data_IF_971785249573
#
_entry.id   IF_971785249573
#
_cell.length_a   1.000
_cell.length_b   1.000
_cell.length_c   1.000
_cell.angle_alpha   90.00
_cell.angle_beta   90.00
_cell.angle_gamma   90.00
#
_symmetry.space_group_name_H-M   'P 1'
#
loop_
_entity.id
_entity.type
_entity.pdbx_description
1 polymer ?
#
# COMPACT_ATOMS: atom_id res chain seq x y z
N UNK A 1 -2.23 44.29 -18.53
CA UNK A 1 -2.90 42.74 -18.84
C UNK A 1 -3.30 42.05 -17.86
N UNK A 2 -4.35 41.84 -17.19
CA UNK A 2 -4.47 41.38 -15.13
C UNK A 2 -4.72 39.77 -15.66
N UNK A 3 -4.01 38.96 -15.62
CA UNK A 3 -3.75 37.55 -15.66
C UNK A 3 -4.87 36.94 -15.05
N UNK A 4 -5.38 37.88 -13.66
CA UNK A 4 -6.86 37.27 -13.60
C UNK A 4 -7.94 36.87 -14.11
N UNK A 5 -7.88 37.97 -15.04
CA UNK A 5 -9.57 38.10 -16.28
C UNK A 5 -9.22 37.41 -17.01
N UNK A 6 -8.17 36.33 -17.68
CA UNK A 6 -8.28 35.48 -18.77
C UNK A 6 -8.38 33.99 -17.60
N UNK A 7 -8.38 33.44 -16.61
CA UNK A 7 -8.62 32.74 -15.69
C UNK A 7 -10.22 32.29 -15.58
N UNK A 8 -11.16 33.63 -16.01
CA UNK A 8 -12.39 33.70 -15.48
C UNK A 8 -13.28 33.46 -16.63
N UNK A 9 -12.40 32.73 -17.88
CA UNK A 9 -13.17 33.02 -19.46
C UNK A 9 -13.49 31.84 -19.74
N UNK A 10 -13.62 30.31 -19.26
CA UNK A 10 -13.97 29.15 -19.57
C UNK A 10 -14.54 28.54 -18.47
N UNK A 11 -16.15 28.96 -17.97
CA UNK A 11 -16.75 27.80 -16.95
C UNK A 11 -16.39 26.95 -17.08
N UNK A 12 -16.76 26.18 -18.85
CA UNK A 12 -16.71 24.65 -18.91
C UNK A 12 -15.52 23.82 -18.69
N UNK A 13 -14.57 24.37 -18.83
CA UNK A 13 -13.11 23.65 -18.97
C UNK A 13 -13.22 23.50 -17.22
N UNK A 14 -13.42 24.29 -15.93
CA UNK A 14 -13.14 24.01 -14.72
C UNK A 14 -14.18 23.15 -14.44
N UNK A 15 -15.53 22.84 -15.18
CA UNK A 15 -16.86 22.09 -14.95
C UNK A 15 -16.33 20.15 -15.32
N UNK A 16 -15.05 20.29 -16.39
CA UNK A 16 -15.16 19.15 -16.77
C UNK A 16 -13.38 18.62 -15.98
N UNK A 17 -13.04 19.48 -14.84
CA UNK A 17 -11.54 19.23 -14.66
C UNK A 17 -11.94 18.82 -13.34
N UNK A 18 -13.00 19.61 -12.34
CA UNK A 18 -14.01 19.02 -11.11
C UNK A 18 -14.56 17.62 -11.32
N UNK A 19 -15.01 17.36 -12.97
CA UNK A 19 -15.83 15.99 -13.23
C UNK A 19 -15.05 15.37 -13.12
N UNK A 20 -13.74 15.26 -13.63
CA UNK A 20 -12.94 14.32 -13.58
C UNK A 20 -12.09 14.01 -12.35
N UNK A 21 -11.47 14.97 -11.61
CA UNK A 21 -11.55 15.12 -10.17
C UNK A 21 -12.39 13.82 -9.30
N UNK A 22 -13.41 14.17 -9.29
CA UNK A 22 -14.45 13.94 -8.86
C UNK A 22 -14.38 11.95 -9.10
N UNK A 23 -14.49 12.24 -10.56
CA UNK A 23 -14.63 10.69 -11.02
C UNK A 23 -13.97 10.01 -10.64
N UNK A 24 -12.39 11.11 -10.63
CA UNK A 24 -10.88 10.21 -10.24
C UNK A 24 -11.29 9.71 -8.55
N UNK A 25 -11.55 10.70 -7.48
CA UNK A 25 -11.66 10.50 -6.13
C UNK A 25 -12.64 9.37 -5.96
N UNK A 26 -14.08 9.31 -6.29
CA UNK A 26 -14.91 8.42 -6.35
C UNK A 26 -14.19 6.81 -6.51
N UNK A 27 -13.80 6.97 -7.86
CA UNK A 27 -12.58 5.83 -8.12
C UNK A 27 -11.95 5.32 -7.11
N UNK A 28 -10.82 6.06 -6.72
CA UNK A 28 -10.15 5.88 -5.73
C UNK A 28 -10.90 5.95 -4.49
N UNK A 29 -11.59 6.34 -4.49
CA UNK A 29 -12.32 5.98 -2.80
C UNK A 29 -13.00 4.59 -2.90
N UNK A 30 -14.04 4.36 -3.99
CA UNK A 30 -14.26 2.93 -4.31
C UNK A 30 -13.21 1.98 -4.10
N UNK A 31 -12.28 2.11 -4.74
CA UNK A 31 -11.51 0.52 -4.75
C UNK A 31 -10.03 0.90 -3.27
N UNK A 32 -10.63 2.08 -2.66
CA UNK A 32 -9.67 1.97 -1.71
C UNK A 32 -10.40 1.69 -0.22
N UNK A 33 -11.76 1.17 -0.28
CA UNK A 33 -12.88 1.15 0.82
C UNK A 33 -12.78 -0.57 1.27
N UNK A 34 -12.07 -1.38 0.19
CA UNK A 34 -11.65 -2.74 0.39
C UNK A 34 -10.15 -2.67 1.14
N UNK A 35 -9.29 -1.65 1.08
CA UNK A 35 -7.93 -1.17 1.59
C UNK A 35 -8.72 -0.44 2.89
N UNK A 36 -9.21 0.05 3.03
CA UNK A 36 -9.69 0.95 4.75
C UNK A 36 -9.71 -0.30 5.38
N UNK A 37 -10.36 -1.10 5.02
CA UNK A 37 -10.78 -2.57 6.22
C UNK A 37 -9.97 -3.30 6.40
N UNK A 38 -9.31 -3.39 5.47
CA UNK A 38 -8.17 -4.38 5.37
C UNK A 38 -6.52 -3.57 6.00
N UNK A 39 -6.43 -2.04 5.94
CA UNK A 39 -5.72 -1.40 6.66
C UNK A 39 -6.05 -1.58 8.26
N UNK A 40 -7.32 -1.59 8.32
CA UNK A 40 -7.95 -1.65 9.92
C UNK A 40 -7.30 -2.83 10.07
N UNK A 41 -7.43 -3.94 9.49
CA UNK A 41 -7.10 -5.68 10.28
C UNK A 41 -5.79 -5.60 10.21
N UNK A 42 -4.68 -4.83 10.01
CA UNK A 42 -3.05 -4.56 10.22
C UNK A 42 -2.90 -3.72 11.78
N UNK A 43 -3.94 -3.10 11.80
CA UNK A 43 -3.71 -2.08 12.56
C UNK A 43 -4.12 -2.61 14.10
N UNK A 44 -5.71 -3.35 14.02
CA UNK A 44 -5.98 -4.90 14.49
C UNK A 44 -4.63 -5.58 15.27
N UNK A 45 -4.38 -6.32 14.01
CA UNK A 45 -2.85 -7.15 14.12
C UNK A 45 -1.72 -6.58 15.18
N UNK A 46 -1.62 -5.62 15.10
CA UNK A 46 -0.69 -4.60 15.69
C UNK A 46 -1.07 -4.77 17.33
N UNK A 47 -2.05 -4.05 17.52
CA UNK A 47 -2.87 -3.73 18.84
C UNK A 47 -2.72 -4.72 19.65
N UNK A 48 -3.39 -6.19 19.00
CA UNK A 48 -3.88 -7.81 19.75
C UNK A 48 -2.10 -8.44 19.76
N UNK A 49 -1.05 -7.91 19.09
CA UNK A 49 -0.10 -8.54 19.09
C UNK A 49 1.07 -8.95 20.14
N UNK A 50 0.12 -8.73 22.24
CA UNK A 50 0.84 -8.64 22.97
C UNK A 50 0.08 -10.17 22.88
N UNK A 51 -0.73 -10.58 22.60
CA UNK A 51 -1.39 -11.89 23.02
C UNK A 51 -1.65 -13.26 21.80
N UNK A 52 -0.33 -12.86 20.67
CA UNK A 52 -0.52 -13.57 19.88
C UNK A 52 0.57 -14.70 20.78
N UNK A 53 0.78 -15.93 20.16
CA UNK A 53 1.81 -16.88 19.98
C UNK A 53 2.99 -16.10 19.73
N UNK A 54 4.21 -16.61 20.79
CA UNK A 54 5.66 -15.44 20.81
C UNK A 54 6.01 -16.02 19.60
N UNK A 55 5.65 -17.52 18.48
CA UNK A 55 6.23 -17.63 17.29
C UNK A 55 5.93 -16.74 16.26
N UNK A 56 4.31 -16.18 16.66
CA UNK A 56 3.83 -15.39 15.21
C UNK A 56 4.11 -13.89 15.54
N UNK A 57 4.50 -13.76 16.37
CA UNK A 57 4.65 -12.20 17.09
C UNK A 57 6.42 -12.33 16.41
N UNK A 58 7.11 -13.04 16.51
CA UNK A 58 8.64 -13.00 16.11
C UNK A 58 8.41 -13.04 14.12
N UNK A 59 7.50 -13.81 13.96
CA UNK A 59 7.25 -13.65 12.21
C UNK A 59 6.79 -12.73 11.70
N UNK A 60 5.50 -11.93 12.91
CA UNK A 60 5.28 -10.75 12.42
C UNK A 60 6.10 -9.73 12.52
N UNK A 61 6.93 -9.32 13.45
CA UNK A 61 8.54 -8.89 13.46
C UNK A 61 9.32 -8.73 12.67
N UNK A 62 9.64 -9.95 12.09
CA UNK A 62 10.62 -10.21 10.85
C UNK A 62 9.88 -9.57 9.65
N UNK A 63 8.69 -10.21 9.34
CA UNK A 63 8.03 -8.97 8.14
C UNK A 63 8.03 -7.43 7.81
N UNK A 64 7.86 -7.05 9.68
CA UNK A 64 8.01 -5.60 9.40
C UNK A 64 9.30 -4.89 9.26
N UNK A 65 10.34 -5.69 9.62
CA UNK A 65 11.31 -5.14 9.96
C UNK A 65 11.91 -6.07 8.21
N UNK A 66 11.65 -6.59 7.61
CA UNK A 66 12.38 -6.73 6.59
C UNK A 66 11.37 -7.36 5.36
N UNK A 67 10.70 -6.22 4.90
CA UNK A 67 9.77 -6.42 3.75
C UNK A 67 10.21 -7.45 2.85
N UNK A 68 11.60 -7.50 2.27
CA UNK A 68 12.07 -8.46 0.95
C UNK A 68 12.01 -9.92 1.34
N UNK A 69 12.23 -9.79 2.90
CA UNK A 69 11.89 -11.26 3.20
C UNK A 69 9.98 -11.82 3.04
N UNK A 70 9.65 -10.97 2.80
CA UNK A 70 7.85 -11.08 2.64
C UNK A 70 7.95 -11.86 1.55
N UNK A 71 8.56 -12.15 0.37
CA UNK A 71 8.52 -13.08 -0.31
C UNK A 71 8.09 -14.58 -0.18
N UNK A 72 9.12 -15.14 1.14
CA UNK A 72 9.29 -16.62 1.16
C UNK A 72 8.70 -16.98 2.39
N UNK A 73 7.51 -17.32 2.73
CA UNK A 73 6.69 -17.91 3.60
C UNK A 73 6.94 -18.72 4.46
N UNK A 74 7.94 -19.77 3.91
CA UNK A 74 8.67 -21.10 4.18
C UNK A 74 10.17 -20.49 5.38
N UNK A 75 10.57 -19.40 4.70
CA UNK A 75 11.75 -19.01 4.93
C UNK A 75 11.40 -18.21 6.78
N UNK A 76 10.02 -17.40 6.60
CA UNK A 76 9.64 -16.79 7.85
C UNK A 76 9.39 -17.73 8.91
N UNK A 77 8.28 -19.05 8.63
CA UNK A 77 7.63 -20.23 9.07
C UNK A 77 8.70 -20.94 9.87
N UNK A 78 10.06 -21.19 8.86
CA UNK A 78 11.27 -21.57 9.77
C UNK A 78 12.07 -20.50 10.74
N UNK A 79 12.17 -19.67 10.08
CA UNK A 79 12.91 -18.64 11.08
C UNK A 79 11.74 -18.23 12.46
N UNK A 80 10.66 -18.63 12.60
CA UNK A 80 9.59 -18.61 13.79
C UNK A 80 9.86 -20.19 14.44
N UNK A 81 10.41 -21.11 13.86
CA UNK A 81 10.73 -22.29 14.76
C UNK A 81 9.67 -23.18 14.09
N UNK A 82 8.87 -22.69 13.27
CA UNK A 82 7.64 -24.01 12.35
C UNK A 82 7.60 -24.82 10.96
N UNK A 83 6.73 -25.82 11.42
CA UNK A 83 6.65 -25.97 9.82
C UNK A 83 5.69 -25.26 8.68
N UNK A 84 5.88 -25.31 7.84
CA UNK A 84 5.04 -24.58 7.10
C UNK A 84 3.46 -24.77 7.06
N UNK A 85 2.96 -25.73 7.04
CA UNK A 85 1.41 -26.23 7.59
C UNK A 85 1.15 -25.64 8.80
N UNK A 86 1.85 -25.97 10.08
CA UNK A 86 1.43 -25.04 11.19
C UNK A 86 1.46 -23.67 11.44
N UNK A 87 2.68 -23.05 11.06
CA UNK A 87 2.70 -21.70 10.29
C UNK A 87 1.47 -21.34 10.45
N UNK A 88 1.15 -21.98 8.86
CA UNK A 88 -0.38 -21.14 8.68
C UNK A 88 -1.68 -21.17 9.45
N UNK A 89 -1.59 -22.47 10.19
CA UNK A 89 -2.77 -22.53 11.00
C UNK A 89 -2.57 -21.24 12.12
N UNK A 90 -1.44 -21.62 12.98
CA UNK A 90 -1.41 -20.45 13.79
C UNK A 90 -1.43 -18.88 13.56
N UNK A 91 -1.11 -18.97 12.06
CA UNK A 91 -0.74 -17.25 12.04
C UNK A 91 -2.28 -17.00 11.52
N UNK A 92 -3.25 -17.46 10.56
CA UNK A 92 -4.56 -17.42 10.37
C UNK A 92 -5.78 -17.31 11.60
N UNK A 93 -5.25 -18.16 12.88
CA UNK A 93 -5.92 -18.04 14.24
C UNK A 93 -5.61 -17.40 14.82
N UNK A 94 -4.33 -16.56 14.44
CA UNK A 94 -4.23 -15.27 15.56
C UNK A 94 -4.36 -13.72 14.95
N UNK A 95 -4.18 -13.72 13.73
CA UNK A 95 -4.09 -12.68 12.61
C UNK A 95 -5.71 -12.62 11.98
N UNK A 96 -6.36 -13.79 11.94
CA UNK A 96 -7.67 -13.95 11.32
C UNK A 96 -7.35 -13.46 9.96
N UNK A 97 -6.22 -13.38 9.07
CA UNK A 97 -5.86 -13.69 7.79
C UNK A 97 -4.60 -14.26 7.24
N UNK A 98 -4.68 -14.80 6.68
CA UNK A 98 -3.65 -16.03 5.96
C UNK A 98 -1.89 -14.98 5.54
N UNK A 99 -1.02 -15.48 5.90
CA UNK A 99 0.35 -14.75 5.96
C UNK A 99 0.53 -14.31 4.63
N UNK A 100 -0.20 -14.83 3.48
CA UNK A 100 0.03 -14.03 1.89
C UNK A 100 -0.72 -12.75 2.16
N UNK A 101 -2.18 -13.04 2.74
CA UNK A 101 -2.90 -11.52 2.87
C UNK A 101 -2.06 -10.92 3.52
N UNK A 102 -1.66 -10.65 4.59
CA UNK A 102 -1.07 -10.02 5.80
C UNK A 102 0.31 -9.19 4.94
N UNK A 103 1.11 -10.54 4.46
CA UNK A 103 2.38 -9.77 3.30
C UNK A 103 1.65 -8.81 2.61
N UNK A 104 0.86 -9.47 1.31
CA UNK A 104 0.65 -8.71 0.46
C UNK A 104 -0.74 -6.88 1.24
N UNK A 105 -0.94 -7.08 2.37
CA UNK A 105 -1.31 -5.85 2.82
C UNK A 105 -0.08 -4.92 3.29
N UNK A 106 0.47 -5.51 3.99
CA UNK A 106 1.87 -4.72 4.62
C UNK A 106 2.79 -4.33 3.27
N UNK A 107 3.06 -4.92 2.25
CA UNK A 107 3.62 -4.49 0.71
C UNK A 107 2.64 -3.48 0.27
N UNK A 108 1.40 -3.34 0.34
CA UNK A 108 0.66 -2.39 0.02
C UNK A 108 0.99 -0.76 0.45
N UNK A 109 0.52 -1.07 1.81
CA UNK A 109 0.76 0.02 2.77
C UNK A 109 2.17 0.60 2.36
N UNK A 110 3.54 0.03 2.64
CA UNK A 110 4.96 0.63 2.22
C UNK A 110 4.86 0.96 0.95
N UNK A 111 4.23 0.48 -0.12
CA UNK A 111 4.02 1.29 -1.69
C UNK A 111 3.66 2.02 -1.85
N UNK A 112 2.34 2.28 -0.98
CA UNK A 112 2.00 3.67 -0.67
C UNK A 112 2.47 4.72 -0.13
N UNK A 113 2.73 4.28 1.16
CA UNK A 113 3.90 5.54 1.92
C UNK A 113 5.00 6.14 0.47
N UNK A 114 5.81 4.92 0.00
CA UNK A 114 7.18 5.11 -0.53
C UNK A 114 6.53 6.15 -1.70
N UNK A 115 5.24 5.83 -3.16
CA UNK A 115 5.01 6.43 -3.69
C UNK A 115 4.48 7.87 -3.34
N UNK A 116 3.58 8.00 -2.36
CA UNK A 116 2.97 9.38 -1.76
C UNK A 116 4.55 10.38 -1.35
N UNK A 117 4.65 9.99 -0.51
CA UNK A 117 6.22 10.95 0.44
C UNK A 117 7.63 10.56 -0.02
N UNK A 118 7.98 9.42 -0.60
CA UNK A 118 9.22 9.23 -1.30
C UNK A 118 9.91 10.38 -2.27
N UNK A 119 11.13 10.26 -2.76
CA UNK A 119 11.91 11.05 -3.08
C UNK A 119 12.19 9.93 -4.54
N UNK A 120 12.34 8.88 -3.97
CA UNK A 120 12.85 7.91 -4.28
C UNK A 120 12.68 7.32 -5.94
N UNK A 121 12.88 7.12 -7.20
CA UNK A 121 12.42 6.53 -8.14
C UNK A 121 11.71 4.77 -8.27
N UNK A 122 10.55 5.13 -9.00
CA UNK A 122 9.68 3.74 -8.68
C UNK A 122 10.44 2.72 -9.28
N UNK A 123 11.51 2.62 -9.68
CA UNK A 123 12.16 1.39 -9.60
C UNK A 123 12.89 0.95 -8.07
N UNK A 124 13.54 2.14 -7.69
CA UNK A 124 13.60 1.94 -6.11
C UNK A 124 13.24 1.53 -5.54
N UNK A 125 11.60 1.96 -5.18
CA UNK A 125 10.86 1.58 -4.55
C UNK A 125 10.38 -0.07 -4.56
N UNK A 126 10.08 -0.28 -5.79
CA UNK A 126 10.07 -1.19 -6.63
C UNK A 126 11.43 -2.75 -5.70
N UNK A 127 12.33 -2.02 -5.86
CA UNK A 127 13.72 -2.83 -5.31
C UNK A 127 13.71 -2.94 -3.85
N UNK A 128 13.12 -2.02 -3.10
CA UNK A 128 13.00 -2.04 -1.53
C UNK A 128 11.96 -2.98 -1.32
N UNK A 129 10.71 -3.05 -2.08
CA UNK A 129 9.60 -3.98 -1.64
C UNK A 129 9.72 -5.63 -2.22
N UNK A 130 10.80 -5.60 -2.45
CA UNK A 130 11.78 -7.00 -3.20
C UNK A 130 11.09 -7.56 -4.65
N UNK A 131 10.56 -6.52 -5.14
CA UNK A 131 9.83 -7.08 -6.74
C UNK A 131 11.52 -6.75 -7.50
N UNK A 132 11.26 -8.42 -8.38
CA UNK A 132 12.76 -8.54 -9.35
C UNK A 132 12.42 -7.61 -10.19
N UNK A 133 11.51 -7.64 -10.70
CA UNK A 133 11.14 -6.72 -12.15
C UNK A 133 10.04 -5.99 -11.41
N UNK A 134 10.33 -4.42 -12.14
CA UNK A 134 9.83 -3.27 -11.78
C UNK A 134 8.35 -3.28 -12.41
N UNK A 135 8.11 -4.21 -13.35
CA UNK A 135 6.86 -4.29 -14.06
C UNK A 135 6.19 -5.31 -13.11
N UNK A 136 6.39 -6.25 -12.30
CA UNK A 136 5.71 -6.89 -11.62
C UNK A 136 5.04 -6.16 -9.87
N UNK A 137 6.06 -4.85 -9.57
CA UNK A 137 5.26 -3.60 -8.77
C UNK A 137 4.30 -3.14 -9.38
N UNK A 138 4.77 -2.81 -10.84
CA UNK A 138 3.74 -1.70 -11.18
C UNK A 138 2.58 -2.39 -11.50
N UNK A 139 2.34 -3.92 -11.86
CA UNK A 139 1.35 -4.55 -11.98
C UNK A 139 0.05 -4.48 -10.53
N UNK A 140 1.20 -5.20 -9.39
CA UNK A 140 1.02 -5.33 -8.18
C UNK A 140 0.02 -4.02 -7.81
N UNK A 141 0.57 -2.88 -7.68
CA UNK A 141 0.19 -1.81 -7.21
C UNK A 141 -0.80 -1.47 -8.03
N UNK A 142 -1.10 -1.43 -9.45
CA UNK A 142 -2.18 -1.30 -10.13
C UNK A 142 -3.27 -2.07 -9.87
N UNK A 143 -3.43 -3.52 -9.96
CA UNK A 143 -3.97 -4.72 -9.25
C UNK A 143 -4.76 -4.05 -7.62
N UNK A 144 -3.79 -3.33 -6.76
CA UNK A 144 -4.69 -3.14 -5.25
C UNK A 144 -4.98 -1.96 -5.31
N UNK A 145 -4.06 -0.69 -5.99
CA UNK A 145 -4.78 0.64 -6.34
C UNK A 145 -5.81 1.00 -7.28
N UNK A 146 -5.63 0.25 -8.47
CA UNK A 146 -6.61 0.60 -9.74
C UNK A 146 -5.91 1.68 -10.51
N UNK A 147 -5.19 2.17 -10.08
CA UNK A 147 -4.23 3.25 -10.60
C UNK A 147 -2.52 2.71 -10.82
N UNK A 148 -1.76 3.04 -12.19
CA UNK A 148 -0.16 2.99 -12.11
C UNK A 148 0.11 3.76 -10.88
N UNK A 149 1.43 2.90 -10.25
CA UNK A 149 2.46 3.86 -9.50
C UNK A 149 2.56 5.89 -9.39
N UNK A 150 3.09 5.67 -10.85
CA UNK A 150 3.35 6.90 -11.60
C UNK A 150 2.31 8.19 -11.56
N UNK A 151 0.77 7.70 -11.73
CA UNK A 151 -0.36 8.48 -12.06
C UNK A 151 -0.76 8.74 -10.00
N UNK A 152 -0.72 7.48 -9.40
CA UNK A 152 -0.76 7.93 -8.34
C UNK A 152 -0.03 8.79 -7.62
N UNK A 153 1.67 9.15 -7.42
CA UNK A 153 2.29 9.95 -7.29
C UNK A 153 1.90 11.21 -7.84
N UNK A 154 1.92 11.48 -8.97
CA UNK A 154 1.42 12.34 -9.72
C UNK A 154 0.29 13.46 -9.10
N UNK A 155 -0.85 12.86 -8.81
CA UNK A 155 -1.97 13.21 -7.74
C UNK A 155 -1.61 13.20 -6.56
N UNK A 156 -0.97 12.79 -5.57
CA UNK A 156 -0.68 12.84 -4.37
C UNK A 156 0.34 14.22 -4.10
N UNK A 157 1.21 14.16 -5.36
CA UNK A 157 2.00 16.28 -5.27
C UNK A 157 1.28 17.09 -5.58
N UNK A 158 0.28 16.70 -6.25
CA UNK A 158 -0.72 17.97 -7.19
C UNK A 158 -1.74 18.23 -5.78
N UNK A 159 -2.32 17.81 -4.74
CA UNK A 159 -2.31 17.50 -3.38
C UNK A 159 -1.96 18.43 -2.25
N UNK A 160 -0.67 17.91 -2.64
CA UNK A 160 0.72 18.48 -1.47
C UNK A 160 0.24 20.23 -1.41
N UNK A 161 -0.36 20.86 -0.52
CA UNK A 161 0.11 22.06 -0.62
C UNK A 161 1.32 22.59 -0.50
N UNK A 162 1.84 22.99 -1.50
CA UNK A 162 3.62 23.88 -1.71
C UNK A 162 3.62 24.62 -0.18
N UNK A 163 3.92 24.39 1.12
CA UNK A 163 4.52 24.63 1.91
C UNK A 163 5.41 26.04 1.77
N UNK A 164 4.87 26.71 1.75
CA UNK A 164 5.97 28.33 1.59
C UNK A 164 6.37 28.41 2.98
#
# INVERSE_FOLDING_TARGET
MDLAAVMLADPGANSAQEQLLSDLMISVIERFTPWRTLARSLQDVDRNRSRFDWRIRRAVNLIRQEPKMAQDVNAIAKESGLSRAHFYRLFERSTCMTPHVYLNLLRMELAVKSVMHGEDSLSAVSNNLGFSVPGHFTRFFRDHAGVNPSEFRRVARMGSPVGT
#
